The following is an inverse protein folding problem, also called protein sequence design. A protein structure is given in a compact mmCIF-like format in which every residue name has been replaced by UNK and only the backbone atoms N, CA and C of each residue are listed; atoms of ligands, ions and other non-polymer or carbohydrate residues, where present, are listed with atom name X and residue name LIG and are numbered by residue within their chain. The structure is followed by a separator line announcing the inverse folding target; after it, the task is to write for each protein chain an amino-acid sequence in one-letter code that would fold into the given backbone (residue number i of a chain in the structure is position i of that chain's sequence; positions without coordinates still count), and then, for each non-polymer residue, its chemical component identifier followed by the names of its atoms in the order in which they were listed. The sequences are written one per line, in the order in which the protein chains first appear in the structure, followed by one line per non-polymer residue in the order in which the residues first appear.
data_IF_430866679372
#
_entry.id   IF_430866679372
#
_cell.length_a   1.000
_cell.length_b   1.000
_cell.length_c   1.000
_cell.angle_alpha   90.00
_cell.angle_beta   90.00
_cell.angle_gamma   90.00
#
_symmetry.space_group_name_H-M   'P 1'
#
loop_
_entity.id
_entity.type
_entity.pdbx_description
1 polymer ?
#
# COMPACT_ATOMS: atom_id res chain seq x y z
N UNK A 1 -3.58 6.03 -13.80
CA UNK A 1 -3.35 4.18 -13.76
C UNK A 1 -5.67 4.09 -14.26
N UNK A 2 -6.06 2.68 -14.34
CA UNK A 2 -7.12 2.71 -14.63
C UNK A 2 -7.70 1.37 -13.43
N UNK A 3 -8.95 1.07 -12.79
CA UNK A 3 -9.02 -0.33 -11.78
C UNK A 3 -9.04 -0.69 -12.85
N UNK A 4 -8.93 -2.24 -12.16
CA UNK A 4 -9.06 -3.49 -12.88
C UNK A 4 -10.13 -3.86 -13.49
N UNK A 5 -11.33 -3.24 -12.70
CA UNK A 5 -12.63 -3.66 -13.11
C UNK A 5 -13.79 -2.13 -13.66
N UNK A 6 -12.70 -1.67 -14.51
CA UNK A 6 -12.97 -0.56 -15.37
C UNK A 6 -12.05 -0.89 -17.04
N UNK A 7 -11.24 -1.63 -16.60
CA UNK A 7 -10.89 -1.65 -18.51
C UNK A 7 -11.12 -2.71 -19.11
N UNK A 8 -11.23 -1.92 -20.10
CA UNK A 8 -11.72 -2.26 -21.50
C UNK A 8 -10.61 -2.93 -22.84
N UNK A 9 -10.41 -3.78 -23.48
CA UNK A 9 -10.07 -3.89 -24.58
C UNK A 9 -9.47 -2.78 -25.23
N UNK A 10 -8.05 -2.45 -25.48
CA UNK A 10 -7.86 -1.64 -26.32
C UNK A 10 -8.76 -1.28 -27.70
N UNK A 11 -9.36 0.07 -27.98
CA UNK A 11 -9.65 0.11 -29.16
C UNK A 11 -9.23 1.28 -29.84
N UNK A 12 -7.79 1.01 -30.42
CA UNK A 12 -7.30 2.31 -31.20
C UNK A 12 -8.03 3.22 -32.11
N UNK A 13 -9.21 3.10 -32.44
CA UNK A 13 -10.07 4.15 -33.04
C UNK A 13 -10.64 4.99 -32.10
N UNK A 14 -10.73 4.92 -30.98
CA UNK A 14 -11.11 5.97 -29.63
C UNK A 14 -10.34 7.05 -29.51
N UNK A 15 -8.79 6.80 -30.33
CA UNK A 15 -7.87 7.52 -29.62
C UNK A 15 -7.16 8.47 -31.01
N UNK A 16 -6.17 9.57 -30.52
CA UNK A 16 -5.82 10.42 -31.86
C UNK A 16 -4.33 10.48 -31.88
N UNK A 17 -3.51 11.21 -31.85
CA UNK A 17 -2.07 11.10 -31.33
C UNK A 17 -2.42 12.20 -30.69
N UNK A 18 -1.53 12.30 -29.48
CA UNK A 18 -1.20 12.66 -28.21
C UNK A 18 -2.36 12.20 -26.88
N UNK A 19 -3.37 11.19 -27.61
CA UNK A 19 -4.16 11.01 -26.33
C UNK A 19 -3.06 10.11 -25.46
N UNK A 20 -3.83 9.83 -24.08
CA UNK A 20 -3.06 9.25 -22.93
C UNK A 20 -3.96 8.08 -22.73
N UNK A 21 -2.35 6.99 -22.39
CA UNK A 21 -3.45 5.67 -21.47
C UNK A 21 -3.28 5.41 -20.54
N UNK A 22 -3.85 5.15 -19.40
CA UNK A 22 -3.32 4.32 -18.28
C UNK A 22 -2.27 3.51 -18.27
N UNK A 23 -1.03 3.36 -17.92
CA UNK A 23 0.19 2.68 -17.91
C UNK A 23 0.05 1.36 -16.49
N UNK A 24 -0.81 1.98 -15.34
CA UNK A 24 -0.95 1.19 -14.46
C UNK A 24 -2.43 0.50 -14.27
N UNK A 25 -2.57 -1.03 -14.00
CA UNK A 25 -3.82 -1.56 -13.65
C UNK A 25 -3.86 -1.36 -12.29
N UNK A 26 -5.08 -0.91 -11.46
CA UNK A 26 -5.15 -0.93 -10.06
C UNK A 26 -5.80 -2.14 -9.83
N UNK A 27 -5.79 -3.42 -8.83
CA UNK A 27 -6.52 -4.28 -8.49
C UNK A 27 -5.99 -4.41 -7.35
N UNK A 28 -7.12 -4.75 -6.43
CA UNK A 28 -6.64 -5.47 -4.48
C UNK A 28 -5.24 -6.31 -5.26
N UNK A 29 -4.45 -6.06 -4.22
CA UNK A 29 -3.15 -7.29 -4.09
C UNK A 29 -4.05 -8.59 -3.99
N UNK A 30 -3.27 -9.36 -4.15
CA UNK A 30 -3.40 -11.08 -4.00
C UNK A 30 -2.18 -11.45 -3.52
N UNK A 31 -2.33 -12.89 -2.34
CA UNK A 31 -1.01 -14.08 -1.71
C UNK A 31 -0.78 -12.70 -0.93
N UNK A 32 0.39 -12.61 -0.18
CA UNK A 32 0.73 -12.21 1.22
C UNK A 32 0.60 -10.90 1.25
N UNK A 33 0.74 -9.97 0.45
CA UNK A 33 0.24 -9.21 0.09
C UNK A 33 -1.14 -8.28 -0.11
N UNK A 34 -1.74 -9.23 0.10
CA UNK A 34 -3.52 -8.90 0.14
C UNK A 34 -3.95 -8.74 1.29
N UNK A 35 -2.91 -9.51 2.34
CA UNK A 35 -3.56 -10.43 3.92
C UNK A 35 -3.49 -8.57 4.80
N UNK A 36 -2.78 -7.64 4.32
CA UNK A 36 -2.77 -6.54 4.26
C UNK A 36 -4.18 -5.18 3.77
N UNK A 37 -5.08 -4.98 5.02
CA UNK A 37 -5.92 -3.75 4.22
C UNK A 37 -5.45 -2.75 4.97
N UNK A 38 -6.12 -1.44 4.37
CA UNK A 38 -6.12 0.03 4.87
C UNK A 38 -7.37 0.39 4.81
N UNK A 39 -7.43 1.40 5.25
CA UNK A 39 -8.49 2.92 5.58
C UNK A 39 -7.85 3.85 5.92
N UNK A 40 -7.83 4.99 5.01
CA UNK A 40 -7.28 6.38 5.09
C UNK A 40 -8.11 7.46 5.06
N UNK A 41 -7.79 8.06 5.63
CA UNK A 41 -8.84 9.45 5.53
C UNK A 41 -8.18 10.90 5.85
N UNK A 42 -8.30 11.92 5.37
CA UNK A 42 -7.88 13.39 5.28
C UNK A 42 -8.98 14.41 6.28
N UNK A 43 -8.45 14.25 7.21
CA UNK A 43 -9.41 15.49 7.97
C UNK A 43 -8.72 16.99 8.75
N UNK A 44 -9.06 17.69 8.41
CA UNK A 44 -7.92 18.83 9.56
C UNK A 44 -6.65 18.99 9.22
N UNK A 45 -6.19 18.96 8.11
CA UNK A 45 -4.80 19.10 7.28
C UNK A 45 -4.17 17.73 8.30
N UNK A 46 -4.53 16.66 8.16
CA UNK A 46 -3.85 15.45 8.85
C UNK A 46 -4.70 14.06 7.79
N UNK A 47 -3.60 13.29 7.27
CA UNK A 47 -3.96 12.45 6.94
C UNK A 47 -3.90 11.06 8.18
N UNK A 48 -4.81 9.69 8.12
CA UNK A 48 -4.93 9.25 8.99
C UNK A 48 -5.09 7.76 8.59
N UNK A 49 -4.15 6.93 8.39
CA UNK A 49 -4.17 5.78 7.98
C UNK A 49 -4.21 4.42 8.69
N UNK A 50 -5.37 3.67 9.16
CA UNK A 50 -5.70 2.75 9.80
C UNK A 50 -4.99 1.33 8.86
N UNK A 51 -4.15 0.53 9.06
CA UNK A 51 -3.84 -0.67 8.52
C UNK A 51 -3.99 -1.90 9.37
N UNK A 52 -4.56 -3.01 9.15
CA UNK A 52 -4.99 -3.83 9.42
C UNK A 52 -4.58 -5.38 8.80
N UNK A 53 -3.68 -6.28 9.77
CA UNK A 53 -3.63 -7.50 9.03
C UNK A 53 -3.64 -8.18 10.35
N UNK A 54 -3.41 -10.07 9.95
CA UNK A 54 -3.60 -10.92 10.90
C UNK A 54 -2.43 -10.70 12.03
N UNK A 55 -2.15 -11.36 13.12
CA UNK A 55 -1.00 -11.41 13.65
C UNK A 55 -0.14 -12.48 13.03
N UNK A 56 -0.77 -13.63 12.51
CA UNK A 56 0.10 -14.69 12.05
C UNK A 56 -0.48 -15.14 11.19
N UNK A 57 -0.18 -14.93 9.71
CA UNK A 57 -0.30 -15.21 8.34
C UNK A 57 0.21 -17.01 7.90
N UNK A 58 1.45 -17.26 8.74
CA UNK A 58 1.57 -18.34 8.30
C UNK A 58 2.85 -18.20 7.07
N UNK A 59 2.97 -17.46 6.39
CA UNK A 59 3.81 -16.85 5.70
C UNK A 59 5.32 -17.54 5.85
N UNK A 60 6.24 -17.34 4.96
CA UNK A 60 7.63 -17.25 5.72
C UNK A 60 8.09 -16.27 4.90
N UNK A 61 7.30 -15.24 4.37
CA UNK A 61 8.05 -13.76 3.78
C UNK A 61 7.33 -12.97 4.76
N UNK A 62 6.37 -13.25 5.70
CA UNK A 62 5.59 -12.10 7.07
C UNK A 62 6.59 -12.40 7.85
N UNK A 63 6.42 -11.20 8.92
CA UNK A 63 6.74 -10.90 10.40
C UNK A 63 5.55 -11.58 10.74
N UNK A 64 5.97 -12.51 11.95
CA UNK A 64 4.48 -13.20 12.48
C UNK A 64 4.65 -13.19 14.05
N UNK A 65 3.76 -12.15 14.49
CA UNK A 65 3.61 -11.19 15.91
C UNK A 65 2.77 -12.47 16.59
N UNK A 66 3.52 -13.75 16.94
CA UNK A 66 3.36 -14.91 17.53
C UNK A 66 3.16 -14.57 19.25
N UNK A 67 4.21 -13.59 19.44
CA UNK A 67 4.54 -13.45 20.11
C UNK A 67 4.27 -11.72 21.05
N UNK A 68 3.21 -11.35 21.46
CA UNK A 68 2.94 -9.92 21.90
C UNK A 68 3.90 -9.32 22.72
N UNK A 69 4.32 -9.74 23.63
CA UNK A 69 5.46 -9.09 24.64
C UNK A 69 7.04 -8.82 23.84
N UNK A 70 7.40 -9.10 23.02
CA UNK A 70 8.75 -8.77 21.83
C UNK A 70 8.48 -7.37 21.15
N UNK A 71 9.46 -6.74 21.12
CA UNK A 71 9.37 -5.69 20.35
C UNK A 71 9.82 -5.88 18.76
N UNK A 72 8.96 -5.63 17.61
CA UNK A 72 9.02 -5.55 16.49
C UNK A 72 9.76 -4.47 15.79
N UNK A 73 11.03 -4.49 14.76
CA UNK A 73 11.21 -3.52 14.34
C UNK A 73 10.34 -3.04 12.75
N UNK A 74 10.16 -1.65 12.89
CA UNK A 74 9.22 -1.68 12.33
C UNK A 74 9.69 0.33 11.35
N UNK A 75 8.88 0.56 10.68
CA UNK A 75 9.71 1.50 9.45
C UNK A 75 8.61 2.03 8.70
N UNK A 76 8.17 3.55 8.62
CA UNK A 76 7.31 4.34 8.38
C UNK A 76 8.39 5.00 6.99
N UNK A 77 7.63 4.97 5.57
CA UNK A 77 8.45 5.95 4.71
C UNK A 77 6.88 6.38 4.06
N UNK A 78 7.12 8.05 3.73
CA UNK A 78 5.83 8.61 2.84
C UNK A 78 6.18 9.58 1.89
N UNK A 79 4.99 9.16 0.75
CA UNK A 79 5.04 9.93 -0.69
C UNK A 79 4.05 10.88 -0.65
N UNK A 80 4.61 11.90 -0.78
CA UNK A 80 3.65 12.95 -0.83
C UNK A 80 3.88 13.49 -2.27
N UNK A 81 3.00 12.91 -3.28
CA UNK A 81 2.80 13.42 -4.70
C UNK A 81 4.40 13.82 -5.16
N UNK A 82 4.98 12.31 -4.64
CA UNK A 82 6.62 12.52 -5.34
C UNK A 82 6.93 10.70 -5.81
N UNK A 83 7.62 10.72 -6.91
CA UNK A 83 7.77 9.31 -7.85
C UNK A 83 8.80 8.87 -7.44
N UNK A 84 10.26 9.32 -7.20
CA UNK A 84 11.72 9.01 -6.60
C UNK A 84 12.34 9.02 -5.42
N UNK A 85 11.08 10.23 -4.49
CA UNK A 85 12.33 10.92 -3.23
C UNK A 85 10.38 10.69 -2.63
N UNK A 86 10.82 10.64 -0.76
CA UNK A 86 10.12 10.24 0.06
C UNK A 86 11.21 10.51 1.19
N UNK A 87 9.98 10.84 2.32
CA UNK A 87 10.67 11.37 3.71
C UNK A 87 10.25 9.48 4.64
N UNK A 88 11.53 9.34 5.06
CA UNK A 88 11.36 7.84 6.07
C UNK A 88 11.94 8.08 7.88
N UNK A 89 11.28 7.73 7.92
CA UNK A 89 12.37 7.47 9.32
C UNK A 89 13.98 6.93 9.21
N UNK A 90 14.99 7.53 9.27
CA UNK A 90 16.35 7.12 9.38
C UNK A 90 16.90 6.31 10.67
N UNK A 91 15.93 6.04 11.50
CA UNK A 91 16.20 4.83 12.68
C UNK A 91 14.94 3.72 12.57
N UNK A 92 15.04 2.95 13.30
CA UNK A 92 14.18 1.33 13.69
C UNK A 92 13.19 1.90 14.49
N UNK A 93 11.59 2.02 14.31
CA UNK A 93 10.62 2.26 15.05
C UNK A 93 10.60 0.80 15.80
N UNK A 94 9.84 0.82 16.79
CA UNK A 94 9.39 -0.31 17.63
C UNK A 94 8.15 -0.65 17.98
N UNK A 95 7.71 -1.30 16.95
CA UNK A 95 6.19 -1.47 17.29
C UNK A 95 6.16 -2.88 18.57
N UNK A 96 5.00 -2.60 19.43
CA UNK A 96 4.66 -3.02 20.87
C UNK A 96 3.07 -3.23 21.16
N UNK A 97 2.59 -4.43 21.00
CA UNK A 97 1.35 -4.70 21.69
C UNK A 97 1.10 -4.28 23.07
N UNK A 98 -0.04 -3.61 23.52
CA UNK A 98 -0.65 -3.38 24.84
C UNK A 98 -1.95 -4.41 25.31
#
# INVERSE_FOLDING_TARGET
WILDSEKEPFDGSKYKAGDEVPGIIVAPFTGDRGDISAKIAWKDGAWTMVLWRKLSTGSEFDVQFNDLRKEYPFGVAVFDNAQVRHAYTPGVLKLKFE
#
